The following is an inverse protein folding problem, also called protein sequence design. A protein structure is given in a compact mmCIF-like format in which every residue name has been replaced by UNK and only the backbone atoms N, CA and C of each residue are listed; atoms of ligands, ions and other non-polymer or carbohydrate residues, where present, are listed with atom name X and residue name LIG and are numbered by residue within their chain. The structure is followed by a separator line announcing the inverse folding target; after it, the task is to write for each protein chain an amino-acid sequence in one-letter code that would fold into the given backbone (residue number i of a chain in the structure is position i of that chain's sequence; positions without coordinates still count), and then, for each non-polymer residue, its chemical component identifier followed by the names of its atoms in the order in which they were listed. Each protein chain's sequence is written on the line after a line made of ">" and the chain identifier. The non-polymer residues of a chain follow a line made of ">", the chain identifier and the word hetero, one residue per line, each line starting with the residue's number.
data_IF_896781444820
#
_entry.id   IF_896781444820
#
_cell.length_a   1.000
_cell.length_b   1.000
_cell.length_c   1.000
_cell.angle_alpha   90.00
_cell.angle_beta   90.00
_cell.angle_gamma   90.00
#
_symmetry.space_group_name_H-M   'P 1'
#
loop_
_entity.id
_entity.type
_entity.pdbx_description
1 polymer ?
#
# COMPACT_ATOMS: atom_id res chain seq x y z
N UNK A 1 75.76 8.56 -26.71
CA UNK A 1 75.02 7.94 -25.70
C UNK A 1 73.42 8.72 -24.76
N UNK A 2 72.14 8.49 -25.57
CA UNK A 2 71.79 8.52 -24.22
C UNK A 2 69.88 8.14 -24.53
N UNK A 3 69.96 6.75 -24.30
CA UNK A 3 68.84 6.38 -24.46
C UNK A 3 67.83 7.07 -23.46
N UNK A 4 66.41 7.51 -24.34
CA UNK A 4 65.23 7.61 -22.84
C UNK A 4 64.11 6.07 -23.64
N UNK A 5 63.77 5.21 -23.49
CA UNK A 5 62.60 4.74 -24.11
C UNK A 5 61.37 5.39 -23.13
N UNK A 6 60.35 4.91 -23.63
CA UNK A 6 58.85 5.09 -23.31
C UNK A 6 58.70 5.28 -21.97
N UNK A 7 57.50 5.92 -21.62
CA UNK A 7 56.50 5.59 -20.56
C UNK A 7 55.23 5.61 -21.13
N UNK A 8 54.70 5.26 -21.95
CA UNK A 8 52.69 4.91 -22.35
C UNK A 8 52.41 4.68 -20.79
N UNK A 9 51.83 5.87 -20.24
CA UNK A 9 51.15 6.27 -18.63
C UNK A 9 49.28 5.94 -19.13
N UNK A 10 48.73 4.84 -18.95
CA UNK A 10 47.63 4.15 -18.94
C UNK A 10 46.78 4.91 -18.16
N UNK A 11 45.82 6.23 -18.82
CA UNK A 11 44.61 7.14 -17.65
C UNK A 11 43.48 6.52 -18.47
N UNK A 12 43.62 5.10 -18.11
CA UNK A 12 41.51 4.17 -17.85
C UNK A 12 41.45 4.76 -16.51
N UNK A 13 41.14 5.74 -16.61
CA UNK A 13 40.64 6.47 -14.69
C UNK A 13 39.13 5.27 -15.01
N UNK A 14 39.06 4.38 -14.04
CA UNK A 14 38.04 3.57 -13.76
C UNK A 14 36.78 4.55 -12.64
N UNK A 15 36.47 4.89 -14.35
CA UNK A 15 34.67 5.84 -13.93
C UNK A 15 33.99 4.39 -13.90
N UNK A 16 33.74 3.59 -11.96
CA UNK A 16 32.87 2.85 -12.25
C UNK A 16 31.73 3.82 -12.26
N UNK A 17 30.81 2.37 -13.06
CA UNK A 17 29.62 2.83 -13.58
C UNK A 17 28.78 2.60 -12.24
N UNK A 18 28.45 4.12 -11.39
CA UNK A 18 27.59 3.95 -10.68
C UNK A 18 26.08 3.92 -11.83
N UNK A 19 25.56 3.02 -12.27
CA UNK A 19 24.42 2.63 -12.96
C UNK A 19 23.52 3.54 -11.75
N UNK A 20 22.75 4.42 -12.41
CA UNK A 20 21.86 5.25 -11.09
C UNK A 20 20.60 4.23 -11.41
N UNK A 21 20.42 3.47 -10.35
CA UNK A 21 19.35 2.99 -10.28
C UNK A 21 17.96 3.35 -10.86
N UNK A 22 17.26 2.81 -11.77
CA UNK A 22 15.62 3.46 -12.48
C UNK A 22 15.03 4.27 -11.40
N UNK A 23 15.05 5.37 -11.56
CA UNK A 23 14.15 6.23 -10.77
C UNK A 23 12.30 5.45 -10.62
N UNK A 24 12.25 4.86 -9.03
CA UNK A 24 11.09 4.15 -8.84
C UNK A 24 9.28 4.59 -9.65
N UNK A 25 9.20 4.05 -10.58
CA UNK A 25 7.50 4.23 -10.96
C UNK A 25 6.37 3.59 -10.29
N UNK A 26 6.62 2.78 -9.46
CA UNK A 26 5.42 2.06 -9.04
C UNK A 26 4.77 2.58 -8.21
N UNK A 27 3.35 2.30 -8.34
CA UNK A 27 2.45 2.41 -7.00
C UNK A 27 3.01 2.30 -5.69
N UNK A 28 3.20 2.12 -4.81
CA UNK A 28 3.75 1.56 -3.07
C UNK A 28 2.50 0.96 -2.42
N UNK A 29 2.41 -0.02 -2.08
CA UNK A 29 1.42 -0.87 -1.48
C UNK A 29 2.07 -1.11 0.07
N UNK A 30 1.74 -0.71 1.16
CA UNK A 30 2.13 -0.11 2.39
C UNK A 30 1.52 -1.60 2.86
N UNK A 31 2.86 -2.20 3.51
CA UNK A 31 2.24 -3.76 4.18
C UNK A 31 1.59 -3.52 5.56
N UNK A 32 0.51 -4.14 5.78
CA UNK A 32 -0.40 -4.91 6.74
C UNK A 32 0.64 -5.23 8.08
N UNK A 33 -0.40 -5.90 8.83
CA UNK A 33 0.07 -7.04 9.89
C UNK A 33 0.60 -8.12 9.55
N UNK A 34 -0.17 -8.75 8.06
CA UNK A 34 0.21 -9.76 7.76
C UNK A 34 0.95 -9.99 6.53
N UNK A 35 1.12 -8.71 5.51
CA UNK A 35 1.58 -8.73 5.08
C UNK A 35 3.75 -8.27 5.30
N UNK A 36 3.21 -7.89 6.37
CA UNK A 36 4.93 -7.22 6.83
C UNK A 36 5.97 -8.29 7.43
N UNK A 37 6.92 -8.99 6.89
CA UNK A 37 7.72 -9.72 7.01
C UNK A 37 9.24 -9.17 7.82
N UNK A 38 9.70 -9.15 8.81
CA UNK A 38 11.22 -9.08 9.58
C UNK A 38 11.59 -9.07 8.43
N UNK A 39 12.88 -8.58 8.56
CA UNK A 39 14.27 -8.74 7.40
C UNK A 39 15.02 -9.02 8.95
N UNK A 40 15.09 -9.98 9.68
CA UNK A 40 15.72 -10.33 10.96
C UNK A 40 17.52 -10.35 10.48
N UNK A 41 18.17 -10.44 11.50
CA UNK A 41 19.77 -10.86 11.94
C UNK A 41 20.01 -12.51 10.91
N UNK A 42 21.03 -12.21 10.16
CA UNK A 42 22.03 -11.25 9.65
C UNK A 42 20.93 -10.48 8.89
N UNK A 43 21.41 -9.01 8.58
CA UNK A 43 20.52 -8.23 7.61
C UNK A 43 21.26 -8.60 6.43
N UNK A 44 20.71 -8.64 5.00
CA UNK A 44 21.14 -8.57 3.50
C UNK A 44 21.57 -7.30 3.44
N UNK A 45 22.99 -6.85 2.44
CA UNK A 45 23.07 -5.94 2.29
C UNK A 45 22.22 -4.44 1.43
N UNK A 46 21.28 -5.03 1.04
CA UNK A 46 20.09 -4.24 1.01
C UNK A 46 19.32 -3.81 1.56
N UNK A 47 18.84 -4.59 2.59
CA UNK A 47 18.09 -4.01 3.64
C UNK A 47 19.24 -2.66 4.13
N UNK A 48 20.35 -3.38 5.01
CA UNK A 48 21.00 -2.29 5.39
C UNK A 48 21.50 -0.82 4.47
N UNK A 49 21.38 -0.90 3.17
CA UNK A 49 21.54 0.11 2.89
C UNK A 49 19.92 0.66 2.77
N UNK A 50 18.79 -0.01 2.52
CA UNK A 50 17.35 0.76 2.89
C UNK A 50 17.41 1.30 4.02
N UNK A 51 17.93 0.73 5.22
CA UNK A 51 18.07 1.16 6.72
C UNK A 51 18.04 2.58 6.51
N UNK A 52 19.95 2.74 5.92
CA UNK A 52 20.75 4.23 6.07
C UNK A 52 19.69 5.07 4.95
N UNK A 53 19.17 4.24 3.58
CA UNK A 53 18.43 5.71 2.94
C UNK A 53 17.49 6.41 3.85
N UNK A 54 16.41 5.49 4.27
CA UNK A 54 15.43 5.96 5.45
C UNK A 54 15.79 6.95 6.73
N UNK A 55 17.17 6.32 7.42
CA UNK A 55 17.82 7.12 8.33
C UNK A 55 17.99 8.57 8.03
N UNK A 56 18.53 8.53 6.64
CA UNK A 56 19.36 10.24 6.20
C UNK A 56 18.14 10.68 5.83
N UNK A 57 17.12 10.25 5.07
CA UNK A 57 15.46 10.68 4.37
C UNK A 57 14.95 11.59 6.07
N UNK A 58 15.09 10.69 7.10
CA UNK A 58 14.38 11.12 8.43
C UNK A 58 15.24 12.55 8.49
N UNK A 59 16.57 12.22 8.52
CA UNK A 59 17.28 13.36 9.19
C UNK A 59 17.02 14.59 8.17
N UNK A 60 17.05 14.23 6.95
CA UNK A 60 16.96 15.35 6.34
C UNK A 60 15.71 16.51 6.21
N UNK A 61 14.29 15.63 6.32
CA UNK A 61 13.09 16.16 5.75
C UNK A 61 12.49 16.23 7.23
N UNK A 62 13.07 16.07 8.56
CA UNK A 62 12.34 15.90 9.53
C UNK A 62 12.41 17.84 10.03
N UNK A 63 11.13 18.55 10.43
CA UNK A 63 10.54 19.86 10.76
C UNK A 63 11.52 20.16 11.62
N UNK A 64 11.61 19.19 12.75
CA UNK A 64 12.65 19.68 13.92
C UNK A 64 13.86 19.01 14.33
N UNK A 65 14.74 20.44 13.95
CA UNK A 65 16.22 20.56 14.09
C UNK A 65 17.12 20.06 15.55
N UNK A 66 16.08 20.51 16.34
CA UNK A 66 16.62 20.36 17.88
C UNK A 66 15.94 18.85 18.51
N UNK A 67 15.34 18.00 17.52
CA UNK A 67 15.25 16.37 18.18
C UNK A 67 16.14 15.64 18.39
N UNK A 68 17.56 15.93 18.07
CA UNK A 68 19.01 15.19 18.13
C UNK A 68 19.64 15.71 19.20
N UNK A 69 19.33 17.03 20.00
CA UNK A 69 20.29 17.74 21.04
C UNK A 69 20.94 17.19 22.14
N UNK A 70 22.22 16.82 22.03
CA UNK A 70 23.11 16.00 22.82
C UNK A 70 23.45 14.56 22.47
N UNK A 71 23.02 14.63 21.30
CA UNK A 71 23.72 13.14 20.37
C UNK A 71 24.86 13.91 20.14
N UNK A 72 26.04 13.02 19.16
CA UNK A 72 27.10 13.24 18.39
C UNK A 72 26.63 13.68 16.97
N UNK A 73 25.76 12.90 16.84
CA UNK A 73 25.12 12.99 15.31
C UNK A 73 24.13 12.52 15.63
N UNK A 74 22.76 12.80 14.25
CA UNK A 74 21.52 12.54 14.39
C UNK A 74 21.27 11.06 14.54
N UNK A 75 22.28 10.12 13.64
CA UNK A 75 21.60 8.71 13.23
C UNK A 75 22.14 8.01 14.90
N UNK A 76 22.94 8.74 16.05
CA UNK A 76 22.35 8.01 17.02
C UNK A 76 21.55 7.84 17.84
N UNK A 77 20.56 8.60 17.53
CA UNK A 77 18.89 8.80 18.03
C UNK A 77 17.94 7.76 17.69
N UNK A 78 18.59 7.56 16.62
CA UNK A 78 17.85 6.45 15.43
C UNK A 78 17.80 5.15 15.60
N UNK A 79 16.88 4.29 15.13
CA UNK A 79 16.61 2.93 15.35
C UNK A 79 15.96 2.35 13.95
N UNK A 80 16.50 2.02 12.93
CA UNK A 80 15.91 1.05 12.01
C UNK A 80 15.65 -0.15 12.04
N UNK A 81 14.09 -0.50 11.82
CA UNK A 81 13.68 -1.80 11.62
C UNK A 81 13.22 -2.28 10.30
N UNK A 82 13.56 -3.21 9.86
CA UNK A 82 13.10 -3.08 8.27
C UNK A 82 12.18 -4.21 7.58
N UNK A 83 11.50 -4.38 6.91
CA UNK A 83 10.80 -5.69 6.88
C UNK A 83 10.70 -6.08 5.45
N UNK A 84 10.01 -6.55 4.81
CA UNK A 84 9.75 -6.74 3.64
C UNK A 84 7.92 -6.88 3.80
N UNK A 85 7.50 -6.50 2.14
CA UNK A 85 6.16 -6.30 1.99
C UNK A 85 5.54 -6.93 0.52
N UNK A 86 4.38 -6.27 0.34
CA UNK A 86 3.66 -6.67 -0.75
C UNK A 86 3.92 -6.56 -2.39
N UNK A 87 5.03 -5.06 -2.21
CA UNK A 87 5.45 -4.27 -3.22
C UNK A 87 6.67 -5.11 -3.25
N UNK A 88 6.89 -5.92 -4.51
CA UNK A 88 8.30 -6.41 -4.90
C UNK A 88 9.63 -5.60 -4.45
N UNK A 89 11.08 -6.25 -4.74
CA UNK A 89 11.62 -5.11 -4.62
C UNK A 89 12.01 -3.67 -3.50
N UNK A 90 11.19 -3.67 -2.94
CA UNK A 90 11.70 -2.62 -1.91
C UNK A 90 11.55 -3.19 -0.28
N UNK A 91 12.00 -2.90 0.17
CA UNK A 91 12.34 -2.81 1.78
C UNK A 91 11.17 -1.63 2.64
N UNK A 92 10.71 -2.14 3.62
CA UNK A 92 9.90 -1.19 4.05
C UNK A 92 10.66 -0.99 5.62
N UNK A 93 11.25 0.30 5.95
CA UNK A 93 11.92 0.98 6.78
C UNK A 93 11.38 1.71 7.94
N UNK A 94 10.73 1.09 9.23
CA UNK A 94 10.14 1.77 10.37
C UNK A 94 11.67 2.63 11.45
N UNK A 95 11.90 3.82 11.12
CA UNK A 95 12.59 4.83 12.06
C UNK A 95 11.79 5.21 13.34
N UNK A 96 12.43 4.49 14.05
CA UNK A 96 12.11 4.42 15.53
C UNK A 96 13.02 5.85 16.18
N UNK A 97 12.63 7.09 16.90
CA UNK A 97 13.27 7.73 17.38
C UNK A 97 13.49 7.43 18.90
N UNK A 98 14.67 7.27 19.34
CA UNK A 98 15.31 6.74 20.34
C UNK A 98 16.39 8.35 21.03
N UNK A 99 15.40 9.12 21.42
CA UNK A 99 15.89 9.96 22.25
C UNK A 99 16.74 9.78 23.68
N UNK A 100 16.46 8.70 24.00
CA UNK A 100 16.89 8.28 25.54
C UNK A 100 19.05 8.54 25.18
N UNK A 101 19.37 7.73 24.09
CA UNK A 101 20.64 7.51 23.73
C UNK A 101 21.25 8.91 23.73
N UNK A 102 20.39 10.41 23.25
CA UNK A 102 21.28 11.32 23.15
C UNK A 102 21.24 12.35 24.62
N UNK A 103 20.50 11.60 25.72
CA UNK A 103 21.01 12.29 27.26
C UNK A 103 20.80 13.52 27.04
N UNK A 104 19.89 14.15 26.43
CA UNK A 104 19.31 15.82 26.64
C UNK A 104 18.45 15.51 27.16
N UNK A 105 17.50 16.90 27.61
CA UNK A 105 16.11 16.71 28.65
C UNK A 105 15.19 16.35 27.76
N UNK A 106 14.82 15.66 29.10
CA UNK A 106 13.36 14.61 28.73
C UNK A 106 11.88 15.19 27.82
N UNK A 107 11.62 16.30 27.61
CA UNK A 107 10.85 16.74 27.24
C UNK A 107 10.24 17.08 26.38
N UNK A 108 10.74 16.08 25.08
CA UNK A 108 10.59 16.30 24.15
C UNK A 108 10.14 14.92 23.11
N UNK A 109 8.56 15.26 22.34
CA UNK A 109 8.01 14.10 21.70
C UNK A 109 7.82 12.67 22.25
N UNK A 110 6.67 11.89 21.81
CA UNK A 110 5.86 11.02 21.80
C UNK A 110 6.94 9.89 21.06
N UNK A 111 7.49 9.04 22.07
CA UNK A 111 8.29 8.06 21.11
C UNK A 111 7.82 7.56 19.79
N UNK A 112 7.67 8.35 18.58
CA UNK A 112 7.44 7.98 17.55
C UNK A 112 7.93 7.11 16.14
N UNK A 113 7.69 7.47 15.23
CA UNK A 113 8.28 6.10 14.42
C UNK A 113 7.51 6.72 12.92
N UNK A 114 8.93 7.07 11.92
CA UNK A 114 8.37 6.92 10.50
C UNK A 114 8.82 5.97 10.01
N UNK A 115 7.80 5.79 9.07
CA UNK A 115 8.01 4.65 7.89
C UNK A 115 8.45 4.80 6.49
N UNK A 116 9.16 4.61 5.64
CA UNK A 116 9.84 4.34 4.59
C UNK A 116 9.88 3.30 3.78
N UNK A 117 9.31 3.53 2.09
CA UNK A 117 9.60 2.93 1.51
C UNK A 117 10.54 3.00 0.61
N UNK A 118 11.65 2.08 0.13
CA UNK A 118 13.25 2.08 -0.12
C UNK A 118 13.56 1.25 -0.65
N UNK A 119 14.46 1.49 -1.70
CA UNK A 119 15.13 0.42 -2.92
C UNK A 119 16.12 -0.31 -2.12
N UNK A 120 16.35 -1.61 -2.48
CA UNK A 120 18.05 -1.89 -2.15
C UNK A 120 18.81 -1.30 -1.78
N UNK A 121 19.40 -0.02 -2.87
CA UNK A 121 20.24 0.77 -3.28
C UNK A 121 20.34 2.30 -2.55
N UNK A 122 19.07 1.96 -1.78
CA UNK A 122 18.79 2.84 -0.48
C UNK A 122 17.91 3.99 -0.89
N UNK A 123 17.59 4.59 -2.04
CA UNK A 123 16.65 5.63 -2.28
C UNK A 123 15.40 5.41 -2.04
N UNK A 124 14.44 6.28 -0.79
CA UNK A 124 13.59 6.12 -0.52
C UNK A 124 12.49 6.79 -1.66
N UNK A 125 11.77 5.87 -2.18
CA UNK A 125 10.58 5.67 -2.98
C UNK A 125 8.78 6.47 -2.22
N UNK A 126 8.47 6.72 -1.17
CA UNK A 126 8.05 7.07 -0.18
C UNK A 126 8.00 7.09 1.28
N UNK A 127 6.96 8.48 1.74
CA UNK A 127 7.14 8.26 2.95
C UNK A 127 5.28 7.51 3.63
N UNK A 128 5.24 6.91 4.27
CA UNK A 128 3.83 6.26 4.77
C UNK A 128 2.73 7.53 5.37
N UNK A 129 1.69 7.54 4.65
CA UNK A 129 0.85 8.91 4.37
C UNK A 129 0.40 8.87 5.87
N UNK A 130 -0.06 7.87 6.45
CA UNK A 130 -0.52 7.61 7.95
C UNK A 130 0.24 8.47 9.10
N UNK A 131 1.38 8.45 8.92
CA UNK A 131 2.77 9.31 9.54
C UNK A 131 2.65 8.29 10.47
N UNK A 132 3.59 8.56 11.79
CA UNK A 132 3.90 7.97 13.05
C UNK A 132 2.91 7.28 14.16
N UNK A 133 2.10 6.23 14.34
CA UNK A 133 1.74 5.31 14.86
C UNK A 133 0.28 4.91 14.65
N UNK A 134 0.00 5.68 13.41
CA UNK A 134 -1.41 5.23 13.19
C UNK A 134 -1.88 3.48 12.44
N UNK A 135 -2.18 2.59 13.15
CA UNK A 135 -2.42 1.42 12.75
C UNK A 135 -3.27 1.81 11.70
N UNK A 136 -3.34 1.00 10.62
CA UNK A 136 -4.00 1.14 9.17
C UNK A 136 -5.45 0.77 9.67
N UNK A 137 -6.22 1.48 9.23
CA UNK A 137 -7.74 0.56 9.43
C UNK A 137 -7.51 -0.51 8.89
N UNK A 138 -7.90 -2.10 9.50
CA UNK A 138 -8.29 -3.39 9.16
C UNK A 138 -9.27 -2.99 7.50
N UNK A 139 -9.03 -3.11 6.54
CA UNK A 139 -9.94 -3.30 5.24
C UNK A 139 -11.05 -3.91 6.02
N UNK A 140 -12.31 -2.94 5.93
CA UNK A 140 -13.47 -3.23 6.82
C UNK A 140 -13.84 -4.77 5.74
N UNK A 141 -13.89 -6.07 6.18
CA UNK A 141 -14.78 -7.11 5.34
C UNK A 141 -15.65 -6.55 4.58
N UNK A 142 -15.67 -6.59 3.35
CA UNK A 142 -16.86 -5.97 2.68
C UNK A 142 -18.05 -5.98 3.40
N UNK A 143 -18.46 -4.99 3.54
CA UNK A 143 -19.48 -4.60 3.89
C UNK A 143 -20.92 -5.47 3.18
N UNK A 144 -21.21 -6.28 3.52
CA UNK A 144 -22.22 -7.40 2.98
C UNK A 144 -22.84 -6.47 1.70
N UNK A 145 -23.28 -6.65 0.65
CA UNK A 145 -23.79 -5.66 -0.30
C UNK A 145 -25.21 -5.22 0.35
N UNK A 146 -25.84 -4.03 0.71
CA UNK A 146 -27.05 -3.52 1.31
C UNK A 146 -27.85 -4.73 0.57
N UNK A 147 -28.80 -5.61 1.72
CA UNK A 147 -29.57 -6.13 1.16
C UNK A 147 -30.43 -5.96 0.33
N UNK A 148 -30.64 -7.08 -0.74
CA UNK A 148 -31.46 -6.25 -1.83
C UNK A 148 -32.82 -5.55 -1.24
N UNK A 149 -33.29 -4.67 -1.79
CA UNK A 149 -34.86 -3.91 -1.55
C UNK A 149 -36.03 -5.10 -1.64
N UNK A 150 -36.62 -5.42 -0.44
CA UNK A 150 -37.38 -6.74 -0.90
C UNK A 150 -37.87 -6.52 -1.98
N UNK A 151 -38.20 -7.58 -2.93
CA UNK A 151 -38.44 -7.71 -4.22
C UNK A 151 -40.29 -6.81 -3.87
N UNK A 152 -39.95 -5.76 -4.99
CA UNK A 152 -41.66 -5.51 -4.73
C UNK A 152 -42.18 -6.26 -5.49
N UNK A 153 -43.53 -6.90 -4.96
CA UNK A 153 -44.29 -7.63 -4.98
C UNK A 153 -44.77 -7.41 -6.65
N UNK A 154 -44.97 -8.15 -7.87
CA UNK A 154 -45.35 -7.98 -8.87
C UNK A 154 -46.91 -8.01 -8.72
N UNK A 155 -47.37 -6.85 -9.59
CA UNK A 155 -48.60 -6.25 -9.42
C UNK A 155 -49.28 -7.14 -9.75
N UNK A 156 -50.51 -7.96 -8.92
CA UNK A 156 -51.10 -9.00 -9.50
C UNK A 156 -51.71 -9.20 -10.65
N UNK A 157 -51.67 -10.43 -11.82
CA UNK A 157 -52.02 -10.73 -13.15
C UNK A 157 -53.40 -9.75 -13.11
N UNK A 158 -53.64 -9.30 -14.24
CA UNK A 158 -55.58 -8.86 -14.11
C UNK A 158 -56.41 -10.18 -14.15
N UNK A 159 -57.35 -10.26 -13.34
CA UNK A 159 -58.38 -10.92 -12.85
C UNK A 159 -58.61 -11.80 -14.64
N UNK A 160 -58.42 -13.04 -14.38
CA UNK A 160 -58.99 -13.87 -15.43
C UNK A 160 -60.12 -14.05 -15.68
N UNK A 161 -60.77 -13.83 -16.79
CA UNK A 161 -62.47 -13.21 -16.80
C UNK A 161 -62.56 -14.43 -16.68
N UNK A 162 -63.76 -14.55 -14.96
CA UNK A 162 -64.44 -15.69 -15.06
C UNK A 162 -65.12 -16.49 -16.15
N UNK A 163 -65.14 -17.76 -16.63
CA UNK A 163 -65.76 -18.31 -17.23
C UNK A 163 -67.38 -18.25 -17.40
N UNK A 164 -68.15 -18.05 -17.79
CA UNK A 164 -69.46 -17.16 -17.72
C UNK A 164 -70.08 -18.47 -17.75
N UNK A 165 -70.98 -19.19 -16.46
CA UNK A 165 -71.74 -20.12 -16.33
C UNK A 165 -72.81 -19.62 -16.70
N UNK A 166 -73.67 -20.09 -17.58
CA UNK A 166 -74.88 -20.27 -18.38
C UNK A 166 -75.75 -19.86 -17.81
N UNK A 167 -76.54 -18.74 -17.83
CA UNK A 167 -77.67 -18.64 -16.74
C UNK A 167 -78.82 -19.58 -18.08
N UNK A 168 -79.97 -20.28 -16.87
CA UNK A 168 -80.74 -21.19 -17.85
C UNK A 168 -82.08 -20.10 -17.98
N UNK A 169 -82.18 -19.32 -19.13
CA UNK A 169 -83.53 -19.12 -19.49
C UNK A 169 -83.21 -19.46 -21.08
N UNK A 170 -83.69 -19.94 -21.74
CA UNK A 170 -84.92 -20.78 -21.58
C UNK A 170 -85.79 -20.19 -23.22
N UNK A 171 -85.63 -20.63 -24.06
CA UNK A 171 -86.99 -20.51 -25.16
C UNK A 171 -86.43 -21.35 -26.19
N UNK A 172 -88.12 -22.60 -26.52
CA UNK A 172 -88.03 -23.30 -27.54
C UNK A 172 -86.97 -24.11 -28.38
N UNK A 173 -87.85 -25.58 -28.70
CA UNK A 173 -88.53 -26.00 -29.49
C UNK A 173 -87.69 -25.79 -31.10
N UNK A 174 -87.70 -26.97 -31.76
CA UNK A 174 -87.91 -26.55 -33.63
C UNK A 174 -87.83 -25.09 -34.02
N UNK A 175 -86.35 -24.76 -34.29
CA UNK A 175 -86.27 -25.01 -36.02
C UNK A 175 -85.04 -24.20 -36.17
N UNK A 176 -83.82 -24.80 -37.34
CA UNK A 176 -83.08 -24.28 -37.59
C UNK A 176 -81.92 -23.90 -37.66
N UNK A 177 -80.68 -24.53 -38.31
CA UNK A 177 -79.83 -25.24 -39.47
C UNK A 177 -77.78 -24.25 -39.52
N UNK A 178 -77.69 -25.35 -39.83
CA UNK A 178 -76.34 -25.23 -40.66
C UNK A 178 -74.69 -24.69 -40.22
N UNK A 179 -73.74 -24.61 -40.82
CA UNK A 179 -72.43 -26.11 -41.14
C UNK A 179 -71.14 -25.22 -41.70
N UNK A 180 -70.41 -25.75 -41.71
CA UNK A 180 -68.63 -25.52 -42.13
C UNK A 180 -68.55 -24.81 -43.11
N UNK A 181 -67.13 -23.97 -43.30
CA UNK A 181 -65.70 -24.81 -43.42
C UNK A 181 -64.82 -23.31 -43.23
#
# INVERSE_FOLDING_TARGET
>A
MKKVCALFGFAVMATGCSARAPAWKGTVEWPDEQSAKLVGQPLEGGAVLAAAGAIRELIRTNPYPHLFEGCSSPEQGLVAVVFTGPTEGLYYVRVIHDFVRCRGARFRLLDGWDVYAVTPQGEVVAKDPLGPGEARPAATPDAAPPPAPPAQEAPAPPPTPEPQVPAPTGDAERSGGTVTE
#
